data_IF_817260668818
#
_entry.id   IF_817260668818
#
_cell.length_a   1.000
_cell.length_b   1.000
_cell.length_c   1.000
_cell.angle_alpha   90.00
_cell.angle_beta   90.00
_cell.angle_gamma   90.00
#
_symmetry.space_group_name_H-M   'P 1'
#
loop_
_entity.id
_entity.type
_entity.pdbx_description
1 polymer ?
#
# COMPACT_ATOMS: atom_id res chain seq x y z
N UNK A 1 41.34 53.97 52.01
CA UNK A 1 40.13 54.15 51.39
C UNK A 1 40.47 52.74 50.21
N UNK A 2 39.60 51.76 50.34
CA UNK A 2 39.70 50.32 49.76
C UNK A 2 38.39 50.13 48.98
N UNK A 3 37.84 50.44 47.84
CA UNK A 3 37.03 50.05 47.06
C UNK A 3 36.64 48.16 47.45
N UNK A 4 35.79 47.68 47.53
CA UNK A 4 35.27 46.51 47.28
C UNK A 4 34.26 46.19 46.22
N UNK A 5 35.11 45.47 45.09
CA UNK A 5 33.71 45.15 43.52
C UNK A 5 32.81 43.74 43.95
N UNK A 6 31.96 44.29 44.20
CA UNK A 6 30.87 43.24 44.65
C UNK A 6 30.65 42.33 42.69
N UNK A 7 30.85 41.18 43.05
CA UNK A 7 31.26 40.80 41.29
C UNK A 7 29.47 39.51 41.79
N UNK A 8 28.19 40.31 41.06
CA UNK A 8 27.50 39.23 40.45
C UNK A 8 27.62 38.08 39.86
N UNK A 9 27.32 37.04 40.22
CA UNK A 9 27.52 35.76 39.45
C UNK A 9 25.68 35.69 38.86
N UNK A 10 25.48 36.34 37.38
CA UNK A 10 23.96 35.58 36.70
C UNK A 10 24.05 34.20 36.98
N UNK A 11 23.51 33.04 37.15
CA UNK A 11 23.50 32.23 36.46
C UNK A 11 22.00 31.97 35.63
N UNK A 12 22.42 32.32 34.78
CA UNK A 12 21.58 31.57 33.68
C UNK A 12 21.06 30.28 33.59
N UNK A 13 20.01 29.60 34.51
CA UNK A 13 19.38 28.58 34.46
C UNK A 13 18.42 28.55 33.48
N UNK A 14 19.13 27.82 32.25
CA UNK A 14 18.40 27.48 30.80
C UNK A 14 17.38 26.39 30.94
N UNK A 15 16.17 26.28 31.74
CA UNK A 15 15.12 25.70 31.19
C UNK A 15 14.79 24.73 29.53
N UNK A 16 15.67 24.17 29.45
CA UNK A 16 15.68 23.12 28.65
C UNK A 16 14.16 22.42 28.63
N UNK A 17 12.61 22.91 27.93
CA UNK A 17 11.49 22.35 28.27
C UNK A 17 12.01 21.05 27.03
N UNK A 18 11.51 20.01 28.11
CA UNK A 18 11.28 18.50 27.38
C UNK A 18 10.24 18.86 27.16
N UNK A 19 9.69 18.59 25.93
CA UNK A 19 8.32 18.43 25.41
C UNK A 19 8.44 17.51 25.40
N UNK A 20 7.68 16.18 26.04
CA UNK A 20 7.33 15.13 26.30
C UNK A 20 6.26 15.08 25.75
N UNK A 21 6.14 15.19 24.23
CA UNK A 21 4.59 14.37 23.33
C UNK A 21 4.60 13.58 24.71
N UNK A 22 3.66 13.80 25.46
CA UNK A 22 2.44 12.31 25.61
C UNK A 22 1.75 11.84 24.46
N UNK A 23 2.41 10.93 23.84
CA UNK A 23 1.58 9.79 23.22
C UNK A 23 0.27 9.93 23.37
N UNK A 24 -0.84 10.65 22.97
CA UNK A 24 -2.14 10.51 23.45
C UNK A 24 -2.86 9.19 23.44
N UNK A 25 -2.59 8.34 24.26
CA UNK A 25 -3.21 6.95 24.43
C UNK A 25 -4.44 6.65 24.23
N UNK A 26 -5.23 5.85 23.25
CA UNK A 26 -5.98 5.25 22.09
C UNK A 26 -7.15 4.85 23.90
N UNK A 27 -8.19 5.61 23.83
CA UNK A 27 -9.47 5.38 24.93
C UNK A 27 -10.28 4.64 24.04
N UNK A 28 -10.49 3.47 24.78
CA UNK A 28 -11.76 2.39 23.97
C UNK A 28 -11.63 0.88 24.33
N UNK A 29 -12.29 0.14 24.29
CA UNK A 29 -12.31 -1.47 24.57
C UNK A 29 -10.81 -2.11 24.04
N UNK A 30 -10.23 -2.58 24.42
CA UNK A 30 -9.01 -3.24 24.87
C UNK A 30 -9.04 -4.88 24.52
N UNK A 31 -8.50 -5.61 23.79
CA UNK A 31 -8.39 -6.84 23.85
C UNK A 31 -7.28 -7.30 22.61
N UNK A 32 -6.82 -8.82 23.00
CA UNK A 32 -5.70 -9.31 22.27
C UNK A 32 -5.95 -9.20 20.80
N UNK A 33 -4.83 -9.28 20.12
CA UNK A 33 -5.61 -9.60 18.49
C UNK A 33 -3.73 -10.23 18.31
N UNK A 34 -3.51 -11.58 18.15
CA UNK A 34 -2.92 -12.52 17.67
C UNK A 34 -1.77 -12.01 18.50
N UNK A 35 -1.41 -11.68 19.87
CA UNK A 35 -0.26 -11.46 21.09
C UNK A 35 -0.03 -9.35 21.18
N UNK A 36 -0.83 -8.73 20.44
CA UNK A 36 -0.52 -7.50 19.83
C UNK A 36 -1.62 -6.88 20.97
N UNK A 37 -2.02 -5.51 21.18
CA UNK A 37 -2.83 -5.00 22.17
C UNK A 37 -4.14 -3.95 20.65
N UNK A 38 -4.93 -4.71 20.62
CA UNK A 38 -6.23 -4.43 19.72
C UNK A 38 -6.72 -3.23 20.91
N UNK A 39 -6.90 -2.04 20.11
CA UNK A 39 -8.25 -0.85 20.68
C UNK A 39 -8.70 -0.75 20.23
N UNK A 40 -10.44 -0.99 20.35
CA UNK A 40 -11.66 -0.23 19.44
C UNK A 40 -11.43 0.43 20.24
N UNK A 41 -12.37 1.84 19.38
CA UNK A 41 -13.09 3.05 19.93
C UNK A 41 -13.71 3.65 18.62
N UNK A 42 -14.70 4.72 18.63
CA UNK A 42 -15.22 5.51 17.87
C UNK A 42 -14.76 6.54 17.37
N UNK A 43 -14.48 7.06 16.07
CA UNK A 43 -14.79 8.09 15.42
C UNK A 43 -15.98 8.49 14.40
N UNK A 44 -16.46 9.89 15.71
CA UNK A 44 -18.04 10.14 15.09
C UNK A 44 -18.87 8.97 15.61
N UNK A 45 -19.91 8.57 15.00
CA UNK A 45 -20.49 7.34 14.96
C UNK A 45 -19.86 5.49 14.51
N UNK A 46 -19.00 6.08 14.31
CA UNK A 46 -18.30 4.82 13.09
C UNK A 46 -17.03 4.32 14.13
N UNK A 47 -17.49 2.77 14.20
CA UNK A 47 -16.31 2.17 14.92
C UNK A 47 -15.22 1.93 14.43
N UNK A 48 -14.00 2.22 14.78
CA UNK A 48 -12.73 2.12 14.63
C UNK A 48 -11.66 1.14 15.33
N UNK A 49 -10.32 0.84 15.02
CA UNK A 49 -9.96 0.31 15.77
C UNK A 49 -7.92 0.33 15.42
N UNK A 50 -6.94 0.64 16.63
CA UNK A 50 -6.26 0.43 16.21
C UNK A 50 -5.32 -0.95 16.74
N UNK A 51 -4.71 -1.70 16.15
CA UNK A 51 -3.66 -2.69 16.87
C UNK A 51 -2.18 -2.29 17.03
N UNK A 52 -1.79 -1.86 18.04
CA UNK A 52 -0.58 -1.46 18.46
C UNK A 52 0.49 -2.23 18.37
N UNK A 53 1.67 -2.06 17.52
CA UNK A 53 2.89 -2.57 17.80
C UNK A 53 3.32 -3.15 19.48
N UNK A 54 4.63 -4.09 19.92
CA UNK A 54 4.77 -4.18 20.92
C UNK A 54 5.81 -2.93 21.13
N UNK A 55 7.21 -2.37 20.18
CA UNK A 55 7.83 -1.40 20.06
C UNK A 55 7.22 -0.73 19.15
N UNK A 56 6.71 0.74 18.90
CA UNK A 56 6.20 1.65 17.85
C UNK A 56 7.84 1.72 17.23
N UNK A 57 7.76 1.53 16.15
CA UNK A 57 9.24 2.18 15.04
C UNK A 57 9.17 3.56 15.16
N UNK A 58 9.72 4.51 14.81
CA UNK A 58 9.79 5.96 14.69
C UNK A 58 9.54 6.50 13.79
N UNK A 59 8.73 7.46 14.32
CA UNK A 59 7.39 8.58 13.11
C UNK A 59 6.14 7.23 13.00
N UNK A 60 6.21 6.43 13.59
CA UNK A 60 4.67 5.38 13.46
C UNK A 60 4.00 5.21 12.06
N UNK A 61 5.11 4.53 11.71
CA UNK A 61 4.69 4.15 10.40
C UNK A 61 2.95 3.32 10.53
N UNK A 62 2.44 3.03 9.70
CA UNK A 62 1.74 2.25 9.81
C UNK A 62 0.30 1.53 8.89
N UNK A 63 -0.26 1.06 8.67
CA UNK A 63 -1.52 0.44 7.42
C UNK A 63 -2.51 0.36 7.86
N UNK A 64 -3.59 1.10 6.55
CA UNK A 64 -5.11 1.19 7.23
C UNK A 64 -5.45 0.63 6.12
N UNK A 65 -6.20 -0.70 6.67
CA UNK A 65 -7.10 -1.82 6.26
C UNK A 65 -8.11 -1.14 6.04
N UNK A 66 -8.28 -0.94 4.56
CA UNK A 66 -9.96 -0.51 4.12
C UNK A 66 -11.19 -1.30 4.26
N UNK A 67 -11.31 -2.63 4.07
CA UNK A 67 -12.42 -3.35 4.34
C UNK A 67 -11.42 -5.11 4.79
N UNK A 68 -12.84 -5.59 5.27
CA UNK A 68 -12.38 -6.91 5.99
C UNK A 68 -10.91 -7.00 6.53
N UNK A 69 -11.04 -6.25 7.60
CA UNK A 69 -10.07 -6.44 8.38
C UNK A 69 -9.23 -7.15 8.97
N UNK A 70 -10.04 -8.35 9.32
CA UNK A 70 -9.39 -9.93 9.54
C UNK A 70 -8.99 -10.79 8.17
N UNK A 71 -9.22 -10.24 7.52
CA UNK A 71 -8.96 -11.58 6.36
C UNK A 71 -7.46 -10.95 6.11
N UNK A 72 -6.76 -12.47 5.72
CA UNK A 72 -5.23 -12.07 4.94
C UNK A 72 -4.29 -11.39 5.94
N UNK A 73 -4.09 -11.47 6.94
CA UNK A 73 -3.67 -10.91 8.15
C UNK A 73 -1.98 -11.04 8.47
N UNK A 74 -1.29 -11.97 7.61
CA UNK A 74 -0.21 -12.52 7.70
C UNK A 74 0.85 -11.16 7.22
N UNK A 75 0.19 -10.66 6.91
CA UNK A 75 1.37 -8.97 6.69
C UNK A 75 1.18 -7.72 7.31
N UNK A 76 -0.23 -7.84 7.98
CA UNK A 76 0.17 -7.46 9.38
C UNK A 76 0.56 -7.84 10.45
N UNK A 77 0.72 -9.12 10.34
CA UNK A 77 1.77 -9.47 12.03
C UNK A 77 2.90 -9.20 11.97
N UNK A 78 3.68 -9.37 10.48
CA UNK A 78 4.89 -8.96 10.26
C UNK A 78 4.75 -7.72 10.32
N UNK A 79 4.58 -6.75 9.79
CA UNK A 79 4.98 -5.73 9.99
C UNK A 79 4.18 -4.88 11.30
N UNK A 80 3.43 -5.44 12.39
CA UNK A 80 3.55 -5.29 13.75
C UNK A 80 4.71 -5.52 14.47
N UNK A 81 5.82 -6.68 14.08
CA UNK A 81 6.95 -7.11 14.54
C UNK A 81 7.75 -5.76 14.32
N UNK A 82 8.14 -5.22 13.59
CA UNK A 82 9.08 -4.50 13.11
C UNK A 82 8.39 -2.86 13.32
N UNK A 83 7.06 -2.82 14.28
CA UNK A 83 6.97 -1.61 14.84
C UNK A 83 5.65 -0.67 13.99
N UNK A 84 5.26 -0.81 12.58
CA UNK A 84 3.92 -0.65 12.40
C UNK A 84 2.90 -0.93 13.46
N UNK A 85 1.74 0.02 13.27
CA UNK A 85 0.92 0.16 13.62
C UNK A 85 -0.34 -0.28 12.33
N UNK A 86 -1.17 -0.82 12.58
CA UNK A 86 -2.67 -1.57 11.92
C UNK A 86 -3.96 -0.88 12.37
N UNK A 87 -4.47 -0.21 11.49
CA UNK A 87 -5.70 0.70 11.39
C UNK A 87 -7.08 1.19 11.12
N UNK A 88 -8.09 0.75 11.07
CA UNK A 88 -9.45 0.24 10.32
C UNK A 88 -10.34 1.04 11.01
N UNK A 89 -11.05 1.87 10.42
CA UNK A 89 -12.32 2.63 10.37
C UNK A 89 -13.29 1.92 9.61
N UNK A 90 -14.60 1.50 10.42
CA UNK A 90 -15.59 0.93 9.52
C UNK A 90 -16.68 2.19 9.30
N UNK A 91 -16.08 2.21 7.66
CA UNK A 91 -16.95 3.35 7.18
C UNK A 91 -18.81 2.72 6.50
N UNK A 92 -18.42 1.50 7.07
CA UNK A 92 -20.30 0.74 6.61
C UNK A 92 -19.75 0.31 4.94
N UNK A 93 -21.12 0.19 4.43
CA UNK A 93 -21.13 -0.67 2.93
C UNK A 93 -21.16 0.79 2.14
N UNK A 94 -20.34 1.76 1.91
CA UNK A 94 -20.49 3.41 1.43
C UNK A 94 -19.51 2.73 -0.13
N UNK A 95 -19.13 1.72 -0.25
CA UNK A 95 -18.24 1.68 -1.48
C UNK A 95 -17.68 2.63 -2.22
N UNK A 96 -17.06 3.12 -1.27
CA UNK A 96 -15.87 4.41 -1.54
C UNK A 96 -16.33 5.51 -1.88
N UNK A 97 -17.72 5.84 -1.69
CA UNK A 97 -18.51 6.90 -2.09
C UNK A 97 -17.87 8.14 -1.30
N UNK A 98 -18.47 9.29 -1.84
CA UNK A 98 -17.50 10.95 -1.47
C UNK A 98 -18.03 10.78 0.30
N UNK A 99 -18.92 9.91 0.90
CA UNK A 99 -19.23 9.77 2.02
C UNK A 99 -18.20 9.30 3.13
N UNK A 100 -17.94 8.11 2.70
CA UNK A 100 -16.86 7.36 2.70
C UNK A 100 -15.46 8.19 2.95
N UNK A 101 -15.16 8.95 2.00
CA UNK A 101 -14.46 9.82 2.50
C UNK A 101 -14.57 10.82 3.05
N UNK A 102 -15.66 10.88 3.50
CA UNK A 102 -15.53 12.44 4.72
C UNK A 102 -15.02 11.50 6.22
N UNK A 103 -15.82 9.96 6.46
CA UNK A 103 -15.62 9.23 7.76
C UNK A 103 -13.69 9.36 7.45
N UNK A 104 -13.17 8.64 6.36
CA UNK A 104 -12.01 8.48 6.03
C UNK A 104 -10.78 9.82 6.68
N UNK A 105 -11.39 10.91 5.85
CA UNK A 105 -10.78 11.74 6.38
C UNK A 105 -10.71 12.48 8.23
N UNK A 106 -12.08 12.70 8.78
CA UNK A 106 -11.94 12.18 10.10
C UNK A 106 -11.06 11.09 11.01
N UNK A 107 -10.86 9.83 10.56
CA UNK A 107 -10.09 9.07 11.29
C UNK A 107 -8.58 9.27 10.72
N UNK A 108 -8.14 9.65 9.59
CA UNK A 108 -6.83 10.00 9.39
C UNK A 108 -6.28 11.35 10.15
N UNK A 109 -7.20 12.30 9.97
CA UNK A 109 -6.94 13.57 11.11
C UNK A 109 -6.71 13.02 12.59
N UNK A 110 -7.59 11.87 12.91
CA UNK A 110 -7.36 11.35 14.31
C UNK A 110 -5.89 11.00 14.66
N UNK A 111 -5.59 10.10 13.72
CA UNK A 111 -4.28 9.04 13.57
C UNK A 111 -3.13 10.24 13.57
N UNK A 112 -3.04 10.96 12.91
CA UNK A 112 -2.24 11.74 12.33
C UNK A 112 -1.59 13.12 13.23
N UNK A 113 -2.81 13.84 13.59
CA UNK A 113 -2.61 14.42 14.10
C UNK A 113 -2.78 14.48 16.07
N UNK A 114 -3.72 13.73 16.38
CA UNK A 114 -3.73 13.71 17.82
C UNK A 114 -2.44 12.29 18.24
N UNK A 115 -2.87 11.16 17.67
CA UNK A 115 -1.67 10.20 17.67
C UNK A 115 -0.28 10.51 17.21
N UNK A 116 -0.03 11.30 16.61
CA UNK A 116 1.32 11.25 15.96
C UNK A 116 1.88 10.22 15.31
N UNK A 117 0.84 9.63 14.16
CA UNK A 117 0.78 8.58 13.13
C UNK A 117 1.86 9.37 12.05
N UNK A 118 2.72 8.55 11.07
CA UNK A 118 3.13 9.04 9.89
C UNK A 118 1.75 9.77 9.11
N UNK A 119 2.21 10.69 8.61
CA UNK A 119 1.57 11.21 7.35
C UNK A 119 1.01 10.42 6.09
N UNK A 120 2.29 9.40 6.13
CA UNK A 120 2.01 8.89 4.55
C UNK A 120 1.66 7.38 5.17
N UNK A 121 0.49 6.90 4.68
CA UNK A 121 0.29 5.92 5.20
C UNK A 121 0.24 5.03 3.64
N UNK A 122 0.11 3.46 4.30
CA UNK A 122 0.25 2.14 3.39
C UNK A 122 -1.24 1.95 3.26
N UNK A 123 -1.90 2.01 2.10
CA UNK A 123 -3.32 1.68 2.24
C UNK A 123 -3.33 0.50 1.87
N UNK A 124 -4.73 -0.62 2.14
CA UNK A 124 -4.72 -1.95 2.34
C UNK A 124 -6.09 -2.38 1.35
N UNK A 125 -6.30 -2.86 0.26
CA UNK A 125 -7.63 -2.40 -0.19
C UNK A 125 -7.87 -4.57 -0.48
N UNK A 126 -8.28 -4.93 0.13
CA UNK A 126 -9.25 -6.27 -0.13
C UNK A 126 -10.50 -6.07 -1.11
N UNK A 127 -10.32 -6.92 -2.02
CA UNK A 127 -11.70 -6.92 -3.04
C UNK A 127 -12.68 -5.12 -2.85
N UNK A 128 -13.76 -5.00 -2.15
CA UNK A 128 -14.64 -4.05 -2.58
C UNK A 128 -13.75 -2.98 -2.05
N UNK A 129 -12.44 -3.13 -1.27
CA UNK A 129 -11.52 -2.08 -0.39
C UNK A 129 -11.15 -1.23 -1.12
N UNK A 130 -10.41 -1.76 -2.57
CA UNK A 130 -10.42 -1.20 -3.89
C UNK A 130 -11.10 -0.01 -3.71
N UNK A 131 -12.51 0.16 -4.20
CA UNK A 131 -12.92 1.32 -4.21
C UNK A 131 -12.88 2.23 -3.32
N UNK A 132 -12.36 2.02 -1.98
CA UNK A 132 -11.65 3.14 -0.99
C UNK A 132 -10.39 3.55 -1.06
N UNK A 133 -9.63 2.56 -1.04
CA UNK A 133 -8.09 2.84 -0.90
C UNK A 133 -7.73 4.01 -2.61
N UNK A 134 -8.28 3.36 -3.66
CA UNK A 134 -8.47 4.24 -5.11
C UNK A 134 -9.09 5.96 -4.49
N UNK A 135 -9.94 5.67 -4.35
CA UNK A 135 -10.90 6.86 -3.90
C UNK A 135 -10.11 7.92 -3.10
N UNK A 136 -9.36 7.47 -2.03
CA UNK A 136 -8.45 8.05 -0.55
C UNK A 136 -7.13 8.76 -1.61
N UNK A 137 -6.46 7.62 -2.29
CA UNK A 137 -5.07 8.22 -3.30
C UNK A 137 -5.50 9.14 -4.08
N UNK A 138 -6.37 9.15 -4.71
CA UNK A 138 -6.73 10.18 -5.31
C UNK A 138 -7.09 11.76 -5.45
N UNK A 139 -7.55 11.31 -4.11
CA UNK A 139 -7.60 12.71 -3.16
C UNK A 139 -6.94 13.49 -2.56
N UNK A 140 -6.18 12.33 -1.79
CA UNK A 140 -5.04 12.91 -1.02
C UNK A 140 -3.72 12.39 -1.41
N UNK A 141 -2.95 12.26 -2.50
CA UNK A 141 -2.15 11.59 -3.32
C UNK A 141 -0.77 11.69 -2.24
N UNK A 142 -0.60 12.76 -1.53
CA UNK A 142 0.61 13.55 -0.81
C UNK A 142 0.49 12.64 0.61
N UNK A 143 -0.44 11.91 0.76
CA UNK A 143 -0.80 10.93 2.22
C UNK A 143 -0.49 9.45 1.70
N UNK A 144 0.18 9.34 1.07
CA UNK A 144 -0.06 7.89 0.85
C UNK A 144 1.30 7.31 0.48
N UNK A 145 2.07 6.38 1.39
CA UNK A 145 3.11 5.48 0.71
C UNK A 145 3.16 4.66 -0.19
N UNK A 146 2.32 3.82 -0.20
CA UNK A 146 2.02 2.96 -0.64
C UNK A 146 0.63 2.27 -1.02
N UNK A 147 0.73 1.32 -2.11
CA UNK A 147 -0.87 0.56 -1.76
C UNK A 147 -0.69 -0.71 -2.06
N UNK A 148 -1.27 -1.54 -1.47
CA UNK A 148 -1.29 -3.08 -1.50
C UNK A 148 -2.91 -3.19 -1.74
N UNK A 149 -2.82 -4.19 -2.70
CA UNK A 149 -4.12 -4.87 -3.01
C UNK A 149 -4.63 -6.32 -3.19
N UNK A 150 -5.37 -7.03 -2.28
CA UNK A 150 -6.05 -8.53 -2.81
C UNK A 150 -7.54 -8.39 -4.03
N UNK A 151 -7.05 -8.61 -4.80
CA UNK A 151 -8.52 -8.88 -5.79
C UNK A 151 -8.93 -8.01 -5.54
N UNK A 152 -8.31 -6.80 -5.52
CA UNK A 152 -8.98 -5.35 -6.04
C UNK A 152 -10.37 -5.04 -7.25
N UNK A 153 -11.66 -4.71 -6.42
CA UNK A 153 -12.38 -3.81 -7.26
C UNK A 153 -11.86 -2.46 -7.75
N UNK A 154 -11.69 -2.56 -8.95
CA UNK A 154 -10.93 -1.11 -9.68
C UNK A 154 -12.34 -0.68 -10.44
N UNK A 155 -13.57 -1.19 -10.95
CA UNK A 155 -14.79 -0.19 -11.55
C UNK A 155 -15.86 -1.21 -10.60
N UNK A 156 -16.34 -0.08 -10.07
CA UNK A 156 -18.04 -0.51 -9.35
C UNK A 156 -19.10 -1.07 -10.71
N UNK A 157 -18.85 -0.81 -11.99
CA UNK A 157 -20.01 -1.30 -12.97
C UNK A 157 -19.46 -2.91 -13.56
N UNK A 158 -18.44 -3.35 -13.43
CA UNK A 158 -17.95 -4.35 -12.99
C UNK A 158 -18.27 -5.20 -12.00
N UNK A 159 -17.98 -4.82 -10.65
CA UNK A 159 -18.34 -5.58 -9.65
C UNK A 159 -18.53 -3.88 -8.90
N UNK A 160 -19.89 -4.11 -8.04
CA UNK A 160 -21.25 -5.28 -7.70
C UNK A 160 -21.99 -5.12 -9.16
N UNK A 161 -21.62 -3.90 -10.16
CA UNK A 161 -22.47 -4.07 -11.48
C UNK A 161 -23.05 -4.67 -12.07
N UNK A 162 -21.98 -5.89 -12.36
CA UNK A 162 -22.15 -7.33 -13.28
C UNK A 162 -22.41 -6.65 -14.77
N UNK A 163 -21.76 -5.28 -15.52
CA UNK A 163 -21.85 -5.04 -16.57
C UNK A 163 -20.73 -5.82 -17.39
N UNK A 164 -19.96 -6.69 -17.12
CA UNK A 164 -19.23 -7.21 -18.05
C UNK A 164 -19.15 -9.02 -17.52
N UNK A 165 -18.21 -9.55 -17.67
CA UNK A 165 -18.52 -11.04 -17.55
C UNK A 165 -18.47 -11.35 -16.09
N UNK A 166 -18.25 -10.72 -15.35
CA UNK A 166 -17.79 -10.74 -13.50
C UNK A 166 -19.45 -10.99 -13.10
N UNK A 167 -19.26 -11.49 -11.77
CA UNK A 167 -20.54 -11.68 -11.25
C UNK A 167 -21.20 -10.41 -10.49
N UNK A 168 -22.22 -10.00 -10.66
CA UNK A 168 -22.76 -8.68 -10.22
C UNK A 168 -23.59 -9.25 -9.05
N UNK A 169 -23.80 -8.45 -8.11
CA UNK A 169 -24.61 -8.03 -6.72
C UNK A 169 -25.16 -7.07 -6.39
N UNK A 170 -26.82 -7.26 -7.40
CA UNK A 170 -27.80 -6.39 -7.11
C UNK A 170 -28.00 -5.74 -6.28
N UNK A 171 -27.79 -5.98 -4.30
CA UNK A 171 -27.77 -5.31 -3.65
C UNK A 171 -27.27 -4.47 -3.41
N UNK A 172 -25.79 -5.14 -3.46
CA UNK A 172 -24.54 -3.84 -3.46
C UNK A 172 -24.41 -2.67 -5.06
N UNK A 173 -25.28 -3.38 -6.16
CA UNK A 173 -25.58 -1.97 -7.08
C UNK A 173 -26.47 -0.66 -6.47
N UNK A 174 -27.69 -1.85 -6.10
CA UNK A 174 -28.52 -0.84 -5.79
C UNK A 174 -27.83 0.37 -4.55
N UNK A 175 -27.08 -0.13 -3.71
CA UNK A 175 -26.35 0.33 -2.72
C UNK A 175 -24.97 1.27 -3.55
N UNK A 176 -24.69 0.97 -4.71
CA UNK A 176 -24.19 2.35 -5.24
C UNK A 176 -25.10 3.35 -5.56
N UNK A 177 -26.05 3.41 -6.09
CA UNK A 177 -26.86 4.06 -6.62
C UNK A 177 -27.30 5.01 -5.66
N UNK A 178 -27.82 4.52 -4.30
CA UNK A 178 -27.49 5.37 -2.88
C UNK A 178 -26.48 5.99 -3.19
N UNK A 179 -25.54 5.72 -2.08
CA UNK A 179 -24.52 6.24 -1.74
C UNK A 179 -24.03 7.23 -3.25
N UNK A 180 -23.49 7.07 -4.31
CA UNK A 180 -23.46 7.96 -4.93
C UNK A 180 -24.34 8.79 -4.98
N UNK A 181 -25.51 8.95 -4.88
CA UNK A 181 -26.60 9.71 -5.17
C UNK A 181 -27.20 9.86 -7.44
N UNK A 182 -26.96 8.26 -7.69
CA UNK A 182 -27.28 8.82 -8.77
C UNK A 182 -29.03 8.24 -9.06
N UNK A 183 -29.34 9.05 -10.04
CA UNK A 183 -30.84 8.75 -10.46
C UNK A 183 -31.46 7.73 -11.35
N UNK A 184 -30.63 7.21 -11.84
CA UNK A 184 -30.85 6.08 -13.04
C UNK A 184 -29.43 5.16 -13.15
N UNK A 185 -29.31 4.37 -13.73
CA UNK A 185 -28.10 3.36 -14.17
C UNK A 185 -27.62 4.08 -14.80
N UNK A 186 -28.15 4.78 -16.21
CA UNK A 186 -27.23 5.53 -16.90
C UNK A 186 -26.46 6.78 -16.45
N UNK A 187 -26.99 7.60 -15.04
CA UNK A 187 -25.68 8.39 -14.71
C UNK A 187 -24.66 7.19 -14.14
N UNK A 188 -25.41 5.81 -12.99
CA UNK A 188 -24.02 5.29 -12.86
C UNK A 188 -22.84 5.04 -14.03
N UNK A 189 -23.77 4.38 -14.87
CA UNK A 189 -22.16 3.59 -16.31
C UNK A 189 -21.82 5.11 -16.96
N UNK A 190 -22.41 6.26 -16.63
CA UNK A 190 -21.86 7.21 -17.39
C UNK A 190 -20.93 7.89 -16.47
N UNK A 191 -20.47 7.13 -15.31
CA UNK A 191 -19.81 7.84 -14.28
C UNK A 191 -17.90 7.60 -14.62
N UNK A 192 -17.35 8.02 -14.56
CA UNK A 192 -15.84 8.40 -14.88
C UNK A 192 -14.58 8.71 -14.12
N UNK A 193 -15.01 8.14 -12.48
CA UNK A 193 -14.11 8.62 -11.34
C UNK A 193 -14.15 6.85 -10.56
N UNK A 194 -14.11 6.04 -11.30
CA UNK A 194 -13.88 4.52 -11.09
C UNK A 194 -12.05 4.51 -10.35
N UNK A 195 -11.77 3.77 -9.25
CA UNK A 195 -10.08 3.26 -9.68
C UNK A 195 -9.47 2.98 -10.80
N UNK A 196 -10.15 3.09 -11.70
CA UNK A 196 -9.43 3.36 -13.08
C UNK A 196 -9.58 4.47 -13.88
N UNK A 197 -10.22 5.16 -13.67
CA UNK A 197 -10.49 6.84 -13.95
C UNK A 197 -9.48 7.39 -13.56
N UNK A 198 -9.15 8.23 -13.94
CA UNK A 198 -8.71 9.81 -13.11
C UNK A 198 -7.34 9.55 -12.47
N UNK A 199 -6.13 8.91 -13.42
CA UNK A 199 -4.98 8.27 -12.69
C UNK A 199 -3.87 9.23 -12.25
N UNK A 200 -3.80 10.59 -13.05
CA UNK A 200 -3.47 11.52 -12.99
C UNK A 200 -2.51 11.91 -11.42
N UNK A 201 -3.46 12.14 -10.49
CA UNK A 201 -2.88 12.04 -8.85
C UNK A 201 -1.61 11.15 -8.59
N UNK A 202 -2.35 9.74 -9.19
CA UNK A 202 -1.69 8.59 -8.62
C UNK A 202 -0.30 8.50 -9.47
N UNK A 203 -0.41 9.44 -10.47
CA UNK A 203 0.64 8.67 -11.30
C UNK A 203 2.15 10.20 -10.83
N UNK A 204 1.34 11.31 -11.02
CA UNK A 204 2.28 12.36 -10.55
C UNK A 204 2.55 12.61 -9.17
N UNK A 205 2.17 11.83 -8.36
CA UNK A 205 2.54 11.47 -6.67
C UNK A 205 3.44 10.10 -6.79
N UNK A 206 3.77 9.19 -8.14
CA UNK A 206 4.64 8.50 -8.23
C UNK A 206 4.14 7.35 -7.18
N UNK A 207 2.70 6.84 -6.56
CA UNK A 207 2.42 6.26 -5.75
C UNK A 207 2.93 4.80 -6.03
N UNK A 208 3.51 3.13 -5.54
CA UNK A 208 3.58 2.49 -5.63
C UNK A 208 2.70 1.85 -5.36
N UNK A 209 2.11 0.78 -6.57
CA UNK A 209 1.04 -0.09 -6.02
C UNK A 209 1.24 -1.39 -6.02
N UNK A 210 0.76 -2.24 -6.05
CA UNK A 210 1.00 -3.65 -6.24
C UNK A 210 -0.62 -4.55 -5.48
N UNK A 211 -1.12 -5.51 -6.94
CA UNK A 211 -2.02 -5.96 -6.59
C UNK A 211 -1.54 -7.78 -6.75
N UNK A 212 -2.65 -8.68 -6.00
CA UNK A 212 -2.53 -9.88 -5.98
C UNK A 212 -3.68 -9.82 -6.06
N UNK A 213 -3.80 -11.25 -7.56
CA UNK A 213 -5.17 -11.53 -8.54
C UNK A 213 -4.88 -12.73 -8.20
N UNK A 214 -5.98 -13.44 -8.89
CA UNK A 214 -6.24 -14.92 -9.64
C UNK A 214 -6.56 -15.09 -10.26
N UNK A 215 -6.73 -15.37 -11.46
CA UNK A 215 -6.59 -15.30 -13.16
C UNK A 215 -8.18 -15.96 -13.28
N UNK A 216 -8.86 -16.37 -12.66
CA UNK A 216 -10.24 -17.68 -12.67
C UNK A 216 -11.12 -16.75 -12.05
N UNK A 217 -10.72 -15.32 -11.54
CA UNK A 217 -11.70 -14.55 -10.16
C UNK A 217 -13.00 -14.20 -11.09
N UNK A 218 -14.41 -15.42 -11.12
CA UNK A 218 -15.62 -14.81 -11.53
C UNK A 218 -16.50 -13.77 -10.86
N UNK A 219 -15.55 -13.25 -9.89
CA UNK A 219 -16.41 -12.16 -8.77
C UNK A 219 -15.79 -11.04 -9.44
N UNK A 220 -14.34 -10.71 -9.47
CA UNK A 220 -13.78 -9.32 -9.75
C UNK A 220 -12.99 -10.01 -10.60
N UNK A 221 -13.25 -9.63 -12.24
CA UNK A 221 -12.35 -10.20 -13.12
C UNK A 221 -11.37 -9.66 -12.88
N UNK A 222 -9.94 -9.71 -13.20
CA UNK A 222 -8.81 -8.98 -13.45
C UNK A 222 -9.06 -8.12 -14.68
N UNK A 223 -9.50 -8.93 -15.48
CA UNK A 223 -9.80 -8.32 -17.30
C UNK A 223 -10.70 -6.91 -17.25
N UNK A 224 -11.62 -7.09 -16.06
CA UNK A 224 -12.75 -5.84 -16.10
C UNK A 224 -11.79 -4.77 -14.74
N UNK A 225 -10.86 -5.03 -14.23
CA UNK A 225 -10.06 -4.39 -12.71
C UNK A 225 -8.68 -4.14 -13.10
N UNK A 226 -7.96 -5.03 -12.47
CA UNK A 226 -6.52 -5.00 -12.43
C UNK A 226 -6.04 -4.38 -13.89
N UNK A 227 -6.50 -5.76 -15.05
CA UNK A 227 -6.04 -5.60 -16.21
C UNK A 227 -6.05 -3.84 -17.17
N UNK A 228 -7.56 -3.57 -17.35
CA UNK A 228 -7.85 -2.07 -17.46
C UNK A 228 -6.44 -0.83 -16.58
N UNK A 229 -6.70 -1.37 -15.22
CA UNK A 229 -5.70 -0.42 -15.03
C UNK A 229 -4.47 -0.20 -14.87
N UNK A 230 -4.09 -1.50 -15.21
CA UNK A 230 -2.35 -1.71 -15.78
C UNK A 230 -2.17 -1.21 -16.71
N UNK A 231 -2.62 -1.61 -17.78
CA UNK A 231 -2.79 -0.64 -19.13
C UNK A 231 -3.26 1.17 -19.15
N UNK A 232 -3.73 1.56 -18.47
CA UNK A 232 -3.82 3.03 -18.33
C UNK A 232 -2.85 3.40 -17.63
N UNK A 233 -2.83 3.03 -16.42
CA UNK A 233 -1.06 3.26 -15.99
C UNK A 233 -0.08 2.83 -16.59
N UNK A 234 0.34 2.53 -17.48
CA UNK A 234 1.52 2.12 -18.66
C UNK A 234 0.99 2.86 -19.72
N UNK A 235 0.17 3.73 -20.06
CA UNK A 235 -0.42 4.43 -21.14
C UNK A 235 -0.02 5.86 -20.38
N UNK A 236 -0.02 5.91 -19.04
CA UNK A 236 0.70 7.43 -18.41
C UNK A 236 1.85 7.49 -18.07
N UNK A 237 2.65 6.25 -18.31
CA UNK A 237 3.65 6.05 -17.81
C UNK A 237 4.18 6.00 -16.31
N UNK A 238 3.17 5.12 -15.76
CA UNK A 238 3.64 5.16 -14.21
C UNK A 238 4.20 3.93 -14.01
N UNK A 239 5.87 4.09 -13.54
CA UNK A 239 6.84 2.75 -13.47
C UNK A 239 6.38 2.03 -12.15
N UNK A 240 5.72 2.31 -11.09
CA UNK A 240 5.51 1.24 -10.08
C UNK A 240 3.85 1.07 -9.72
N UNK A 241 4.01 -0.30 -10.95
CA UNK A 241 2.25 -1.03 -10.29
C UNK A 241 2.54 -2.52 -11.04
N UNK A 242 2.75 -3.05 -9.80
CA UNK A 242 3.32 -4.61 -10.13
C UNK A 242 2.10 -5.89 -9.51
N UNK A 243 1.77 -6.47 -10.60
CA UNK A 243 0.98 -7.43 -10.66
C UNK A 243 1.62 -9.08 -10.09
N UNK A 244 1.12 -9.75 -8.65
CA UNK A 244 1.09 -10.88 -9.08
C UNK A 244 -0.01 -11.27 -9.41
N UNK A 245 0.41 -12.40 -10.07
CA UNK A 245 -1.08 -13.42 -10.84
C UNK A 245 -0.80 -14.86 -10.36
N UNK A 246 -1.88 -15.33 -9.52
CA UNK A 246 -1.97 -16.79 -9.20
C UNK A 246 -3.26 -17.09 -10.37
N UNK A 247 -2.73 -18.63 -10.83
CA UNK A 247 -3.47 -19.06 -12.05
C UNK A 247 -4.79 -19.53 -11.09
N UNK A 248 -5.11 -19.58 -10.19
CA UNK A 248 -6.34 -20.72 -9.87
C UNK A 248 -6.57 -20.31 -8.19
N UNK A 249 -7.55 -19.61 -8.19
CA UNK A 249 -8.36 -19.43 -7.02
C UNK A 249 -9.13 -20.35 -5.95
N UNK A 250 -9.85 -19.94 -4.72
CA UNK A 250 -10.19 -21.32 -4.43
C UNK A 250 -11.45 -21.06 -5.03
N UNK A 251 -12.21 -22.37 -5.05
CA UNK A 251 -13.61 -22.79 -5.98
C UNK A 251 -14.76 -22.75 -4.81
N UNK A 252 -14.07 -22.57 -3.60
CA UNK A 252 -15.43 -21.99 -2.86
C UNK A 252 -16.03 -20.62 -3.02
N UNK A 253 -15.24 -19.77 -3.32
CA UNK A 253 -15.37 -18.20 -4.05
C UNK A 253 -15.20 -18.09 -4.86
N UNK A 254 -15.70 -18.94 -5.63
CA UNK A 254 -15.87 -18.54 -7.54
C UNK A 254 -14.43 -18.04 -7.90
N UNK A 255 -13.14 -18.37 -7.40
CA UNK A 255 -11.55 -17.75 -7.67
C UNK A 255 -11.58 -16.86 -6.97
N UNK A 256 -12.46 -15.91 -6.30
CA UNK A 256 -12.65 -14.51 -6.14
C UNK A 256 -11.00 -14.42 -4.83
N UNK A 257 -10.82 -15.30 -3.82
CA UNK A 257 -9.59 -15.31 -2.66
C UNK A 257 -9.10 -16.73 -3.18
N UNK A 258 -7.59 -16.85 -2.73
CA UNK A 258 -6.63 -17.28 -2.56
C UNK A 258 -5.99 -17.79 -1.27
N UNK A 259 -4.98 -19.07 -1.17
CA UNK A 259 -4.05 -19.18 0.08
C UNK A 259 -2.72 -18.32 0.19
N UNK A 260 -2.66 -17.51 1.20
CA UNK A 260 -0.88 -16.41 1.05
C UNK A 260 -0.36 -17.50 1.67
N UNK A 261 0.64 -17.81 0.25
CA UNK A 261 1.84 -18.63 0.78
C UNK A 261 3.00 -17.65 0.69
N UNK A 262 3.18 -16.92 0.08
CA UNK A 262 4.31 -15.93 -0.15
C UNK A 262 3.81 -14.58 0.99
N UNK A 263 3.42 -14.07 2.29
CA UNK A 263 3.46 -13.27 2.82
C UNK A 263 4.27 -12.34 2.47
N UNK A 264 5.51 -12.62 2.16
CA UNK A 264 6.86 -11.80 2.28
C UNK A 264 6.94 -10.41 0.88
N UNK A 265 6.52 -11.94 -0.39
CA UNK A 265 6.14 -10.39 -1.00
C UNK A 265 5.42 -9.07 -0.44
N UNK A 266 4.43 -9.14 -0.42
CA UNK A 266 3.65 -7.95 0.17
C UNK A 266 4.22 -7.50 1.16
N UNK A 267 5.04 -7.70 2.36
CA UNK A 267 5.63 -7.42 3.49
C UNK A 267 7.28 -6.44 2.34
N UNK A 268 7.79 -6.80 2.02
CA UNK A 268 9.00 -6.44 1.57
C UNK A 268 8.67 -5.21 0.27
N UNK A 269 7.59 -5.55 -0.30
CA UNK A 269 6.70 -4.33 -1.01
C UNK A 269 6.55 -3.30 -0.37
N UNK A 270 6.03 -3.39 0.84
CA UNK A 270 5.39 -2.85 2.10
C UNK A 270 6.71 -1.23 2.54
N UNK A 271 7.45 -2.71 3.25
CA UNK A 271 8.73 -1.94 3.31
C UNK A 271 9.54 -0.90 3.07
N UNK A 272 10.00 -1.43 1.61
CA UNK A 272 10.59 -0.90 0.79
C UNK A 272 10.07 0.80 0.22
N UNK A 273 8.67 0.67 0.61
CA UNK A 273 7.70 1.98 0.11
C UNK A 273 7.04 2.97 0.93
N UNK A 274 7.55 2.21 2.62
CA UNK A 274 6.96 2.88 3.45
C UNK A 274 7.69 2.28 4.62
N UNK A 275 9.40 2.27 4.78
CA UNK A 275 10.29 2.40 5.88
C UNK A 275 10.85 3.67 5.76
N UNK A 276 10.40 4.76 6.69
CA UNK A 276 11.07 6.20 6.14
C UNK A 276 12.48 6.37 7.13
N UNK A 277 12.70 5.01 8.01
CA UNK A 277 13.93 4.89 8.91
C UNK A 277 15.25 5.30 7.93
N UNK A 278 14.93 4.83 6.35
CA UNK A 278 16.73 4.51 5.57
C UNK A 278 17.04 3.18 6.40
N UNK A 279 16.60 2.49 7.29
CA UNK A 279 17.13 1.38 7.28
C UNK A 279 16.63 0.22 6.94
N UNK A 280 15.85 -0.05 5.89
CA UNK A 280 15.97 -0.73 4.86
C UNK A 280 16.77 -1.82 4.35
N UNK A 281 16.88 -2.95 4.58
CA UNK A 281 18.10 -4.11 3.95
C UNK A 281 18.53 -3.81 2.87
N UNK A 282 17.54 -2.91 1.74
CA UNK A 282 18.12 -2.70 -0.18
C UNK A 282 18.68 -1.80 0.18
N UNK A 283 20.19 -1.48 0.27
CA UNK A 283 20.96 -0.41 0.52
C UNK A 283 21.47 -0.08 -1.09
N UNK A 284 20.48 0.73 -1.66
CA UNK A 284 20.73 1.10 -3.62
C UNK A 284 21.59 2.37 -2.80
N UNK A 285 23.38 1.61 -2.72
CA UNK A 285 24.46 2.81 -2.62
C UNK A 285 24.41 4.14 -4.14
N UNK A 286 24.32 4.99 -3.39
CA UNK A 286 23.91 5.81 -4.50
C UNK A 286 22.45 6.03 -5.68
N UNK A 287 22.24 4.65 -5.58
CA UNK A 287 21.09 4.35 -6.29
C UNK A 287 21.75 3.66 -8.12
N UNK A 288 22.72 2.82 -7.95
CA UNK A 288 23.39 2.36 -8.87
C UNK A 288 23.73 3.49 -10.21
N UNK A 289 23.97 4.77 -9.64
CA UNK A 289 23.95 6.11 -10.59
C UNK A 289 24.94 5.65 -11.65
N UNK A 290 26.56 4.76 -11.42
CA UNK A 290 27.22 4.01 -11.94
C UNK A 290 26.64 3.19 -13.19
N UNK A 291 26.47 2.05 -12.91
CA UNK A 291 25.62 0.95 -13.83
C UNK A 291 24.91 1.90 -14.44
N UNK A 292 23.82 3.10 -14.25
CA UNK A 292 22.59 4.02 -15.12
C UNK A 292 23.30 4.52 -16.09
N UNK A 293 24.69 5.26 -15.43
CA UNK A 293 25.69 5.97 -16.91
C UNK A 293 26.25 4.68 -17.33
N UNK A 294 26.54 4.33 -17.24
CA UNK A 294 27.28 3.43 -18.10
C UNK A 294 26.47 2.61 -19.03
N UNK A 295 25.46 2.34 -19.02
CA UNK A 295 23.73 1.88 -19.53
C UNK A 295 23.81 2.90 -20.66
N UNK A 296 23.58 3.97 -19.99
CA UNK A 296 22.75 4.95 -20.68
C UNK A 296 23.56 5.61 -21.83
N UNK A 297 25.23 5.85 -21.32
CA UNK A 297 26.30 6.84 -22.39
C UNK A 297 26.65 5.77 -23.13
N UNK A 298 27.35 4.58 -22.60
CA UNK A 298 28.27 3.92 -23.55
C UNK A 298 27.61 2.38 -24.31
N UNK A 299 26.43 2.71 -23.86
CA UNK A 299 25.25 1.54 -24.68
C UNK A 299 25.70 0.23 -24.17
N UNK A 300 26.80 0.22 -23.32
CA UNK A 300 27.23 -1.43 -23.56
C UNK A 300 26.67 -1.95 -21.74
N UNK A 301 26.57 -3.22 -21.08
CA UNK A 301 26.19 -3.66 -19.89
C UNK A 301 26.38 -4.58 -19.52
N UNK A 302 27.79 -5.11 -18.71
CA UNK A 302 27.77 -6.44 -18.52
C UNK A 302 26.62 -6.72 -16.96
N UNK A 303 25.85 -7.86 -16.29
CA UNK A 303 24.95 -8.15 -15.94
C UNK A 303 25.21 -9.88 -15.16
N UNK A 304 25.81 -9.71 -14.12
CA UNK A 304 26.01 -11.00 -13.34
C UNK A 304 24.42 -11.60 -12.48
N UNK A 305 24.49 -12.52 -12.90
CA UNK A 305 23.57 -13.62 -11.91
C UNK A 305 24.05 -14.23 -11.23
N UNK A 306 24.31 -14.29 -9.73
CA UNK A 306 24.81 -15.35 -8.96
C UNK A 306 24.15 -15.39 -8.09
N UNK A 307 23.97 -17.13 -7.69
CA UNK A 307 23.39 -18.05 -6.51
C UNK A 307 22.92 -19.20 -6.81
N UNK A 308 22.09 -19.98 -5.98
CA UNK A 308 21.84 -21.37 -5.90
C UNK A 308 21.16 -21.75 -7.28
N UNK A 309 20.44 -22.87 -6.79
CA UNK A 309 19.42 -24.22 -7.73
C UNK A 309 18.24 -22.92 -8.52
N UNK A 310 17.89 -21.69 -7.44
CA UNK A 310 16.82 -20.95 -7.94
C UNK A 310 17.37 -19.95 -8.97
N UNK A 311 18.95 -19.59 -8.75
CA UNK A 311 19.48 -18.46 -9.97
C UNK A 311 19.64 -19.21 -10.71
N UNK A 312 20.40 -21.02 -10.80
CA UNK A 312 20.51 -21.25 -11.94
C UNK A 312 19.05 -21.92 -13.01
N UNK A 313 18.00 -22.29 -12.06
CA UNK A 313 16.30 -22.12 -13.11
C UNK A 313 16.01 -20.88 -13.36
N UNK A 314 15.71 -21.31 -15.15
CA UNK A 314 15.15 -20.07 -15.66
C UNK A 314 13.38 -19.56 -14.83
N UNK A 315 13.76 -18.30 -14.73
CA UNK A 315 12.70 -17.39 -13.64
C UNK A 315 13.26 -16.10 -13.30
N UNK A 316 13.35 -15.66 -12.48
CA UNK A 316 13.38 -14.22 -11.91
C UNK A 316 14.89 -13.69 -12.48
N UNK A 317 15.76 -14.24 -13.10
CA UNK A 317 16.87 -13.50 -13.76
C UNK A 317 16.50 -13.13 -15.29
N UNK A 318 15.37 -14.26 -15.80
CA UNK A 318 15.06 -13.89 -17.38
C UNK A 318 13.85 -12.47 -17.31
N UNK A 319 13.04 -12.49 -16.38
CA UNK A 319 12.34 -10.93 -15.78
C UNK A 319 13.40 -9.64 -15.72
N UNK A 320 14.48 -10.19 -15.00
CA UNK A 320 15.81 -8.72 -14.15
C UNK A 320 16.25 -8.58 -15.78
N UNK A 321 16.86 -9.39 -16.70
CA UNK A 321 17.35 -9.30 -18.01
C UNK A 321 16.06 -8.63 -18.95
N UNK A 322 15.18 -9.01 -19.42
CA UNK A 322 14.26 -8.42 -20.07
C UNK A 322 13.91 -7.00 -19.72
N UNK A 323 13.28 -6.78 -18.03
CA UNK A 323 13.31 -5.27 -17.48
C UNK A 323 14.27 -4.20 -18.41
N UNK A 324 15.74 -4.71 -17.59
CA UNK A 324 16.92 -4.00 -18.17
C UNK A 324 16.96 -3.67 -19.42
N UNK A 325 16.22 -4.75 -20.48
CA UNK A 325 16.92 -4.33 -22.19
C UNK A 325 15.20 -3.56 -22.59
N UNK A 326 13.91 -3.56 -21.69
CA UNK A 326 13.05 -3.04 -21.87
C UNK A 326 13.30 -0.99 -21.47
N UNK A 327 14.08 -1.12 -20.33
CA UNK A 327 14.53 -0.22 -19.69
C UNK A 327 15.58 0.46 -20.49
N UNK A 328 16.46 0.00 -20.90
CA UNK A 328 17.68 0.23 -22.02
C UNK A 328 17.66 -0.02 -23.12
N UNK A 329 16.77 0.04 -23.83
CA UNK A 329 16.73 -0.93 -25.54
C UNK A 329 17.67 -0.17 -26.63
N UNK A 330 18.93 0.73 -26.14
CA UNK A 330 19.83 0.63 -27.40
C UNK A 330 21.09 -0.12 -26.79
N UNK A 331 20.69 -0.41 -25.02
CA UNK A 331 22.06 -0.66 -24.42
C UNK A 331 22.43 -2.60 -25.00
N UNK A 332 23.34 -2.60 -25.51
CA UNK A 332 24.07 -3.81 -25.57
C UNK A 332 24.21 -4.26 -24.16
N UNK A 333 23.83 -5.51 -23.83
CA UNK A 333 23.90 -6.28 -22.50
C UNK A 333 24.42 -7.44 -22.84
N UNK A 334 25.33 -7.52 -21.96
CA UNK A 334 26.06 -9.28 -21.80
C UNK A 334 25.51 -10.02 -20.46
N UNK A 335 24.41 -10.64 -20.04
CA UNK A 335 23.73 -11.40 -19.28
C UNK A 335 24.84 -12.56 -18.75
N UNK A 336 25.34 -12.85 -17.87
CA UNK A 336 26.48 -13.79 -17.71
C UNK A 336 25.56 -14.51 -15.79
N UNK A 337 25.31 -15.70 -16.44
CA UNK A 337 24.49 -16.21 -15.68
C UNK A 337 25.57 -17.52 -14.74
N UNK A 338 25.93 -17.67 -13.27
CA UNK A 338 26.65 -18.27 -12.71
C UNK A 338 25.98 -18.96 -11.36
N UNK A 339 24.61 -19.30 -11.57
CA UNK A 339 24.13 -20.33 -10.61
C UNK A 339 24.26 -21.29 -10.82
N UNK A 340 24.46 -22.29 -9.45
CA UNK A 340 25.44 -23.50 -9.80
C UNK A 340 23.69 -24.29 -8.63
N UNK A 341 22.96 -24.85 -8.64
CA UNK A 341 22.49 -25.72 -8.53
C UNK A 341 23.14 -26.63 -7.45
N UNK A 342 22.78 -27.37 -5.87
CA UNK A 342 23.29 -28.57 -5.49
C UNK A 342 23.60 -29.37 -6.38
N UNK A 343 24.33 -30.18 -6.10
CA UNK A 343 24.94 -31.36 -6.71
C UNK A 343 25.50 -32.10 -5.58
N UNK A 344 24.22 -32.86 -5.18
CA UNK A 344 24.73 -34.04 -4.21
C UNK A 344 25.28 -34.98 -4.21
#
# INVERSE_FOLDING_TARGET
MKHSRLFLFLTFISLVGLSTFLNAQFTGKQSDWKGFKKTVFKVGEYEAFVVQPKEPAKDKPWVWRARFPSYHTEIDEMLLKDGYHVAHVNAGRRLGSPNALKIWKQFYNLLTNKHGFNKKVVLEGVSRGGLYVFRWAKAYPETVACMYNDTPVCDFKSWPGGKGVGRGAQGEWKRVMEEYGFKNEGEAMAYRDNPIDNLEPIVDARIPIMHIITEDDAIVPPKENTYILKERLEKLGHPFFYVISIKNGKPSTNGHHFNVESPQIGYHFIRKYSDFSNEYPIYLRSGLKNSRHVFSKTKKGRVGFLGGSITESAGWRLHVAESLQKRFPQTEFDFVYAGIGSTD
#
